data_IF_120648346160
#
_entry.id   IF_120648346160
#
_cell.length_a   1.000
_cell.length_b   1.000
_cell.length_c   1.000
_cell.angle_alpha   90.00
_cell.angle_beta   90.00
_cell.angle_gamma   90.00
#
_symmetry.space_group_name_H-M   'P 1'
#
loop_
_entity.id
_entity.type
_entity.pdbx_description
1 polymer ?
#
# COMPACT_ATOMS: atom_id res chain seq x y z
N UNK A 1 -21.30 7.36 27.14
CA UNK A 1 -21.64 6.32 26.26
C UNK A 1 -21.60 5.25 26.86
N UNK A 2 -22.73 4.32 26.92
CA UNK A 2 -23.20 2.95 27.61
C UNK A 2 -21.85 2.30 26.78
N UNK A 3 -20.87 1.23 27.80
CA UNK A 3 -20.26 0.66 27.76
C UNK A 3 -20.95 -0.60 26.28
N UNK A 4 -19.87 -0.59 25.54
CA UNK A 4 -20.39 -1.55 24.37
C UNK A 4 -20.73 -3.23 24.92
N UNK A 5 -21.61 -3.38 24.81
CA UNK A 5 -22.24 -4.64 25.78
C UNK A 5 -22.47 -5.66 23.89
N UNK A 6 -21.70 -6.59 23.89
CA UNK A 6 -21.70 -7.42 22.72
C UNK A 6 -23.16 -8.28 22.87
N UNK A 7 -23.92 -8.49 24.04
CA UNK A 7 -25.05 -9.46 23.80
C UNK A 7 -26.33 -8.68 23.67
N UNK A 8 -26.41 -7.34 24.35
CA UNK A 8 -27.29 -6.37 23.85
C UNK A 8 -27.41 -5.82 22.38
N UNK A 9 -26.08 -6.12 21.56
CA UNK A 9 -26.48 -5.70 20.33
C UNK A 9 -26.88 -6.86 19.72
N UNK A 10 -26.62 -8.36 19.69
CA UNK A 10 -27.00 -9.43 19.14
C UNK A 10 -28.53 -9.47 19.77
N UNK A 11 -29.17 -8.76 21.26
CA UNK A 11 -30.37 -8.62 21.29
C UNK A 11 -31.38 -7.88 20.28
N UNK A 12 -30.90 -7.02 20.50
CA UNK A 12 -31.08 -5.55 19.64
C UNK A 12 -31.67 -6.10 18.06
N UNK A 13 -30.19 -6.34 17.88
CA UNK A 13 -30.63 -6.68 16.31
C UNK A 13 -31.45 -7.69 15.82
N UNK A 14 -31.63 -8.75 16.75
CA UNK A 14 -32.39 -9.73 16.40
C UNK A 14 -34.22 -9.16 16.58
N UNK A 15 -34.27 -8.40 17.89
CA UNK A 15 -35.37 -7.82 18.03
C UNK A 15 -36.03 -7.10 16.87
N UNK A 16 -35.06 -5.84 15.99
CA UNK A 16 -34.87 -5.18 15.46
C UNK A 16 -35.76 -5.94 14.00
N UNK A 17 -34.80 -6.60 13.91
CA UNK A 17 -34.65 -7.46 12.38
C UNK A 17 -36.19 -8.46 12.54
N UNK A 18 -36.40 -8.97 13.67
CA UNK A 18 -37.82 -9.08 14.08
C UNK A 18 -39.21 -8.61 13.21
N UNK A 19 -39.05 -7.66 13.65
CA UNK A 19 -39.80 -6.69 13.13
C UNK A 19 -40.07 -6.37 11.43
N UNK A 20 -38.87 -6.49 10.74
CA UNK A 20 -38.55 -6.20 9.11
C UNK A 20 -39.59 -6.83 8.61
N UNK A 21 -40.36 -5.85 7.66
CA UNK A 21 -40.92 -6.41 6.77
C UNK A 21 -40.76 -7.05 5.37
N UNK A 22 -41.25 -7.88 4.95
CA UNK A 22 -40.96 -9.23 4.00
C UNK A 22 -39.92 -8.40 2.49
N UNK A 23 -40.68 -6.75 2.54
CA UNK A 23 -39.85 -6.33 1.51
C UNK A 23 -38.60 -6.30 2.03
N UNK A 24 -38.65 -5.35 3.53
CA UNK A 24 -37.17 -5.28 3.57
C UNK A 24 -36.10 -6.72 3.70
N UNK A 25 -36.47 -7.33 4.19
CA UNK A 25 -35.97 -8.76 3.99
C UNK A 25 -35.61 -9.54 2.87
N UNK A 26 -35.94 -9.18 1.98
CA UNK A 26 -35.90 -9.44 0.63
C UNK A 26 -34.78 -8.63 0.13
N UNK A 27 -34.83 -7.35 0.34
CA UNK A 27 -33.54 -6.01 0.23
C UNK A 27 -32.25 -6.58 1.28
N UNK A 28 -32.71 -7.48 1.85
CA UNK A 28 -31.71 -7.04 2.97
C UNK A 28 -30.47 -8.75 2.10
N UNK A 29 -31.17 -9.33 2.05
CA UNK A 29 -30.83 -10.31 1.21
C UNK A 29 -30.11 -10.21 -0.09
N UNK A 30 -30.77 -9.35 -0.90
CA UNK A 30 -30.06 -9.04 -2.23
C UNK A 30 -29.02 -8.38 -2.04
N UNK A 31 -29.07 -7.47 -0.79
CA UNK A 31 -27.60 -6.42 -0.46
C UNK A 31 -26.87 -7.40 -0.13
N UNK A 32 -26.60 -8.47 0.67
CA UNK A 32 -26.17 -9.17 0.98
C UNK A 32 -25.42 -10.31 0.01
N UNK A 33 -26.20 -10.44 -1.63
CA UNK A 33 -25.52 -11.59 -1.79
C UNK A 33 -24.67 -10.46 -2.57
N UNK A 34 -25.64 -9.01 -3.27
CA UNK A 34 -24.48 -7.94 -3.70
C UNK A 34 -22.87 -7.91 -3.09
N UNK A 35 -22.93 -7.48 -1.62
CA UNK A 35 -21.72 -7.76 -1.49
C UNK A 35 -20.56 -9.10 -1.31
N UNK A 36 -21.07 -10.25 -1.45
CA UNK A 36 -20.42 -11.16 -1.95
C UNK A 36 -19.90 -11.04 -3.03
N UNK A 37 -20.89 -10.79 -4.29
CA UNK A 37 -20.72 -10.81 -5.25
C UNK A 37 -19.13 -9.89 -5.62
N UNK A 38 -19.19 -8.66 -4.75
CA UNK A 38 -18.44 -7.40 -5.46
C UNK A 38 -17.22 -7.69 -4.04
N UNK A 39 -17.24 -8.54 -3.10
CA UNK A 39 -16.08 -9.41 -2.36
C UNK A 39 -15.49 -10.67 -3.18
N UNK A 40 -15.78 -11.25 -3.92
CA UNK A 40 -15.39 -11.91 -5.32
C UNK A 40 -14.73 -11.61 -6.18
N UNK A 41 -15.03 -10.78 -6.72
CA UNK A 41 -14.44 -9.13 -8.17
C UNK A 41 -13.26 -8.41 -7.41
N UNK A 42 -13.09 -8.31 -6.06
CA UNK A 42 -12.43 -7.38 -5.49
C UNK A 42 -10.93 -7.75 -6.02
N UNK A 43 -10.08 -9.02 -6.24
CA UNK A 43 -8.70 -9.42 -6.69
C UNK A 43 -8.72 -8.66 -8.25
N UNK A 44 -10.02 -8.97 -9.20
CA UNK A 44 -9.89 -8.79 -10.63
C UNK A 44 -10.35 -6.86 -10.78
N UNK A 45 -10.94 -6.34 -9.51
CA UNK A 45 -10.99 -4.73 -9.72
C UNK A 45 -9.70 -4.09 -8.63
N UNK A 46 -8.46 -5.21 -8.29
CA UNK A 46 -8.23 -4.52 -7.59
C UNK A 46 -6.68 -3.70 -8.42
N UNK A 47 -6.29 -2.07 -7.83
CA UNK A 47 -5.32 -1.01 -8.83
C UNK A 47 -3.99 -2.27 -9.20
N UNK A 48 -3.74 -2.98 -8.81
CA UNK A 48 -2.47 -3.93 -9.54
C UNK A 48 -2.16 -5.11 -9.98
N UNK A 49 -4.04 -5.47 -10.27
CA UNK A 49 -3.89 -6.58 -11.31
C UNK A 49 -3.82 -6.69 -12.34
N UNK A 50 -3.81 -5.51 -13.23
CA UNK A 50 -3.66 -5.21 -14.58
C UNK A 50 -2.31 -5.48 -14.81
N UNK A 51 -1.24 -4.68 -13.86
CA UNK A 51 -0.06 -4.33 -13.80
C UNK A 51 0.77 -5.67 -13.63
N UNK A 52 -0.01 -6.44 -12.66
CA UNK A 52 0.49 -7.80 -12.66
C UNK A 52 0.43 -8.91 -13.53
N UNK A 53 -0.65 -9.18 -13.91
CA UNK A 53 -0.72 -9.67 -15.46
C UNK A 53 0.05 -9.46 -16.70
N UNK A 54 0.27 -7.89 -16.64
CA UNK A 54 0.81 -7.86 -17.53
C UNK A 54 2.31 -8.22 -17.14
N UNK A 55 2.85 -8.03 -16.50
CA UNK A 55 4.04 -8.11 -15.88
C UNK A 55 4.60 -9.74 -15.95
N UNK A 56 3.36 -10.83 -15.47
CA UNK A 56 3.33 -12.35 -15.80
C UNK A 56 3.36 -12.93 -17.13
N UNK A 57 2.50 -12.27 -18.06
CA UNK A 57 2.43 -12.64 -19.54
C UNK A 57 4.24 -12.09 -20.08
N UNK A 58 4.52 -10.46 -19.87
CA UNK A 58 5.86 -10.19 -20.25
C UNK A 58 6.65 -11.46 -20.16
N UNK A 59 6.62 -12.15 -18.81
CA UNK A 59 7.79 -12.77 -18.62
C UNK A 59 7.57 -14.42 -18.99
N UNK A 60 6.51 -14.50 -19.63
CA UNK A 60 6.33 -15.97 -19.99
C UNK A 60 6.04 -16.77 -18.48
N UNK A 61 5.17 -16.16 -17.37
CA UNK A 61 4.89 -16.92 -16.43
C UNK A 61 6.40 -17.75 -15.15
N UNK A 62 7.54 -16.87 -15.71
CA UNK A 62 8.40 -17.25 -15.25
C UNK A 62 8.49 -16.55 -13.83
N UNK A 63 7.89 -17.26 -12.54
CA UNK A 63 8.06 -17.31 -11.56
C UNK A 63 9.18 -17.42 -10.69
N UNK A 64 10.14 -17.98 -11.51
CA UNK A 64 11.40 -17.91 -11.01
C UNK A 64 12.52 -17.11 -10.41
N UNK A 65 12.02 -15.64 -11.02
CA UNK A 65 12.72 -14.30 -11.41
C UNK A 65 12.38 -13.77 -9.99
N UNK A 66 12.97 -13.26 -9.07
CA UNK A 66 13.09 -12.68 -7.39
C UNK A 66 12.22 -11.71 -7.75
N UNK A 67 12.32 -10.86 -8.61
CA UNK A 67 11.30 -9.12 -9.00
C UNK A 67 9.98 -10.16 -9.06
N UNK A 68 9.65 -10.70 -10.03
CA UNK A 68 8.41 -11.58 -10.10
C UNK A 68 7.58 -12.10 -9.14
N UNK A 69 8.11 -12.65 -7.87
CA UNK A 69 7.73 -13.29 -6.55
C UNK A 69 7.45 -11.82 -5.65
N UNK A 70 8.47 -11.00 -5.56
CA UNK A 70 8.04 -9.59 -5.47
C UNK A 70 6.55 -8.98 -5.57
N UNK A 71 6.42 -8.77 -6.88
CA UNK A 71 5.39 -8.56 -7.68
C UNK A 71 3.84 -8.89 -7.27
N UNK A 72 4.09 -10.42 -7.38
CA UNK A 72 2.96 -11.15 -7.10
C UNK A 72 2.85 -11.52 -5.11
N UNK A 73 3.85 -11.25 -4.80
CA UNK A 73 3.51 -11.12 -3.16
C UNK A 73 2.76 -9.93 -2.81
N UNK A 74 3.24 -8.90 -2.79
CA UNK A 74 2.47 -7.41 -2.95
C UNK A 74 1.20 -7.23 -3.09
N UNK A 75 0.62 -8.16 -4.82
CA UNK A 75 -0.35 -8.08 -5.04
C UNK A 75 -0.96 -8.80 -4.37
N UNK A 76 -1.00 -10.22 -4.15
CA UNK A 76 -1.87 -10.86 -2.88
C UNK A 76 -2.46 -10.29 -1.68
N UNK A 77 -1.31 -9.56 -0.87
CA UNK A 77 -1.03 -9.08 0.42
C UNK A 77 -2.16 -7.98 0.13
N UNK A 78 -2.06 -6.80 -0.56
CA UNK A 78 -2.91 -5.78 -1.11
C UNK A 78 -4.05 -6.49 -1.29
N UNK A 79 -4.39 -7.23 -2.20
CA UNK A 79 -5.33 -7.72 -2.13
C UNK A 79 -6.52 -8.38 -1.41
N UNK A 80 -5.70 -9.12 -0.57
CA UNK A 80 -6.03 -9.45 0.67
C UNK A 80 -6.51 -8.78 1.78
N UNK A 81 -5.90 -7.60 1.55
CA UNK A 81 -6.26 -6.04 3.03
C UNK A 81 -7.68 -5.81 2.07
N UNK A 82 -7.77 -5.67 0.43
CA UNK A 82 -8.96 -5.08 -0.44
C UNK A 82 -10.13 -5.85 0.25
N UNK A 83 -9.84 -7.06 0.10
CA UNK A 83 -10.94 -8.38 0.53
C UNK A 83 -11.45 -7.83 2.01
N UNK A 84 -10.38 -7.79 3.23
CA UNK A 84 -10.77 -7.67 4.52
C UNK A 84 -11.65 -6.35 4.74
N UNK A 85 -11.04 -5.42 3.99
CA UNK A 85 -12.06 -4.32 4.50
C UNK A 85 -13.24 -4.23 3.93
N UNK A 86 -13.51 -4.67 2.40
CA UNK A 86 -14.71 -4.54 1.97
C UNK A 86 -15.68 -5.71 2.73
N UNK A 87 -15.26 -6.57 3.69
CA UNK A 87 -15.71 -7.51 4.10
C UNK A 87 -16.22 -6.72 5.56
N UNK A 88 -15.74 -6.03 6.23
CA UNK A 88 -15.79 -5.03 7.22
C UNK A 88 -16.91 -4.22 6.71
N UNK A 89 -16.97 -3.80 5.83
CA UNK A 89 -17.89 -2.87 4.66
C UNK A 89 -19.74 -3.34 5.09
N UNK A 90 -19.45 -5.09 5.15
CA UNK A 90 -21.13 -5.33 5.88
C UNK A 90 -21.68 -5.08 6.85
N UNK A 91 -20.99 -4.09 8.04
CA UNK A 91 -20.94 -3.64 9.26
C UNK A 91 -22.15 -2.32 9.14
N UNK A 92 -22.97 -2.38 8.73
CA UNK A 92 -23.09 -0.45 7.71
C UNK A 92 -24.56 -0.32 9.30
N UNK A 93 -24.72 -1.05 10.61
CA UNK A 93 -25.76 -0.61 11.19
C UNK A 93 -25.12 -0.77 12.71
N UNK A 94 -24.85 -0.53 13.87
CA UNK A 94 -24.65 -0.25 14.68
C UNK A 94 -25.93 -0.09 15.84
N UNK A 95 -26.12 -1.51 16.66
CA UNK A 95 -27.05 -1.95 17.21
C UNK A 95 -26.88 -2.05 18.80
N UNK A 96 -27.70 -0.96 19.51
CA UNK A 96 -27.62 -1.08 20.88
C UNK A 96 -28.54 -0.54 21.53
N UNK A 97 -28.70 -0.25 23.32
CA UNK A 97 -29.46 0.11 24.00
C UNK A 97 -29.54 1.50 24.57
N UNK A 98 -30.49 2.51 24.50
CA UNK A 98 -30.29 3.76 24.99
C UNK A 98 -31.74 3.35 25.93
N UNK A 99 -31.51 3.73 27.34
CA UNK A 99 -32.64 3.77 28.03
C UNK A 99 -33.70 2.18 28.39
N UNK A 100 -32.33 1.21 27.89
CA UNK A 100 -33.67 0.20 27.57
C UNK A 100 -33.80 -0.29 26.06
N UNK A 101 -34.27 0.63 25.45
CA UNK A 101 -34.96 0.81 23.95
C UNK A 101 -33.91 0.29 23.41
N UNK A 102 -34.28 -0.91 21.86
CA UNK A 102 -33.37 -1.31 21.25
C UNK A 102 -32.96 -0.27 20.28
N UNK A 103 -32.01 0.69 19.69
CA UNK A 103 -31.66 1.47 18.48
C UNK A 103 -30.72 0.86 17.36
N UNK A 104 -31.06 1.14 16.44
CA UNK A 104 -30.28 1.06 15.29
C UNK A 104 -29.43 2.27 14.89
N UNK A 105 -28.27 2.31 14.79
CA UNK A 105 -27.34 3.69 14.21
C UNK A 105 -26.80 3.34 12.90
N UNK A 106 -26.60 4.19 11.73
CA UNK A 106 -26.13 3.72 10.63
C UNK A 106 -24.59 4.08 10.90
N UNK A 107 -23.66 2.94 10.35
CA UNK A 107 -22.34 3.02 10.60
C UNK A 107 -21.29 4.32 9.90
N UNK A 108 -21.50 5.41 9.59
CA UNK A 108 -20.63 5.97 8.70
C UNK A 108 -19.03 5.73 8.64
N UNK A 109 -18.40 5.65 9.76
CA UNK A 109 -17.00 5.24 9.64
C UNK A 109 -16.62 3.94 10.54
N UNK A 110 -15.71 3.70 9.73
CA UNK A 110 -15.00 2.21 10.01
C UNK A 110 -14.80 2.27 11.91
N UNK A 111 -14.83 3.17 12.38
CA UNK A 111 -14.68 3.51 14.31
C UNK A 111 -16.19 3.51 14.91
N UNK A 112 -16.29 3.73 13.97
CA UNK A 112 -18.46 3.58 14.28
C UNK A 112 -18.74 1.94 14.63
N UNK A 113 -18.04 1.05 14.16
CA UNK A 113 -18.20 -0.08 14.70
C UNK A 113 -17.39 -0.91 15.11
N UNK A 114 -16.97 -1.73 16.15
CA UNK A 114 -15.76 -2.83 16.88
C UNK A 114 -15.16 -3.59 15.69
N UNK A 115 -16.53 -4.13 15.24
CA UNK A 115 -15.94 -5.46 14.33
C UNK A 115 -15.62 -4.69 13.11
N UNK A 116 -15.91 -4.11 12.82
CA UNK A 116 -15.67 -3.39 11.32
C UNK A 116 -14.25 -2.64 11.42
N UNK A 117 -14.59 -2.00 12.49
CA UNK A 117 -12.72 -1.41 12.60
C UNK A 117 -11.46 -2.65 13.25
N UNK A 118 -12.14 -3.50 13.58
CA UNK A 118 -11.01 -4.22 13.44
C UNK A 118 -10.88 -5.10 12.53
N UNK A 119 -12.06 -5.96 11.64
CA UNK A 119 -11.58 -6.25 10.45
C UNK A 119 -10.85 -5.74 9.22
N UNK A 120 -11.71 -3.81 9.31
CA UNK A 120 -11.24 -3.34 8.29
C UNK A 120 -9.62 -2.22 8.64
N UNK A 121 -9.61 -1.90 9.57
CA UNK A 121 -8.30 -1.22 9.90
C UNK A 121 -7.23 -2.05 10.90
N UNK A 122 -7.37 -3.21 11.28
CA UNK A 122 -6.26 -4.23 11.91
C UNK A 122 -5.97 -4.85 11.35
N UNK A 123 -7.31 -5.75 10.92
CA UNK A 123 -6.29 -7.08 10.49
C UNK A 123 -6.59 -6.50 8.24
N UNK A 124 -7.57 -5.75 8.13
CA UNK A 124 -6.67 -5.48 6.48
C UNK A 124 -4.88 -4.29 6.55
N UNK A 125 -4.98 -3.82 8.12
CA UNK A 125 -4.08 -3.15 7.91
C UNK A 125 -2.53 -3.57 7.87
N UNK A 126 -2.68 -5.00 8.14
CA UNK A 126 -1.73 -5.84 8.09
C UNK A 126 -1.46 -6.22 7.10
N UNK A 127 -2.32 -6.79 6.26
CA UNK A 127 -1.99 -7.30 4.79
C UNK A 127 -1.67 -6.02 3.82
N UNK A 128 -1.96 -5.08 3.98
CA UNK A 128 -2.00 -4.05 3.39
C UNK A 128 -0.75 -3.64 3.94
N UNK A 129 -0.24 -3.40 5.10
CA UNK A 129 1.11 -2.79 5.04
C UNK A 129 2.11 -3.98 5.20
N UNK A 130 2.02 -5.20 4.84
CA UNK A 130 2.92 -6.33 4.99
C UNK A 130 3.10 -6.58 3.01
N UNK A 131 2.22 -6.16 2.79
CA UNK A 131 2.06 -5.93 1.50
C UNK A 131 3.01 -4.67 0.23
N UNK A 132 3.08 -3.80 1.38
CA UNK A 132 4.16 -2.35 1.26
C UNK A 132 5.45 -2.52 1.49
N UNK A 133 5.52 -3.19 2.56
CA UNK A 133 6.87 -3.97 3.01
C UNK A 133 7.74 -4.91 2.12
N UNK A 134 7.07 -5.69 1.60
CA UNK A 134 7.49 -6.59 0.29
C UNK A 134 7.78 -5.98 -1.18
N UNK A 135 6.80 -4.83 -0.99
CA UNK A 135 7.19 -3.80 -2.47
C UNK A 135 7.96 -2.91 -2.30
N UNK A 136 8.72 -2.80 -0.21
CA UNK A 136 10.11 -1.90 -0.64
C UNK A 136 11.20 -2.56 -1.00
N UNK A 137 11.24 -3.74 -0.78
CA UNK A 137 11.99 -4.68 -0.97
C UNK A 137 12.74 -4.58 -2.56
N UNK A 138 11.68 -4.14 -3.13
CA UNK A 138 11.87 -3.94 -4.77
C UNK A 138 13.26 -3.11 -5.20
N UNK A 139 13.28 -2.15 -4.66
CA UNK A 139 14.66 -1.07 -4.36
C UNK A 139 16.00 -1.29 -4.39
N UNK A 140 16.21 -2.31 -3.17
CA UNK A 140 16.78 -2.97 -2.62
C UNK A 140 17.68 -3.97 -3.53
N UNK A 141 16.61 -4.74 -3.95
CA UNK A 141 17.42 -5.96 -4.80
C UNK A 141 17.86 -5.15 -5.83
N UNK A 142 16.71 -4.23 -6.50
CA UNK A 142 17.63 -3.96 -7.77
C UNK A 142 19.00 -3.02 -7.87
N UNK A 143 18.94 -2.32 -6.28
CA UNK A 143 20.17 -1.87 -6.33
C UNK A 143 21.44 -2.82 -5.96
N UNK A 144 21.14 -3.83 -5.21
CA UNK A 144 22.06 -4.71 -4.97
C UNK A 144 22.55 -5.73 -6.12
N UNK A 145 21.92 -5.90 -7.11
CA UNK A 145 22.22 -6.37 -8.49
C UNK A 145 23.17 -5.47 -9.27
N UNK A 146 22.98 -4.36 -9.03
CA UNK A 146 23.81 -3.32 -9.80
C UNK A 146 25.11 -2.90 -9.24
N UNK A 147 24.88 -2.95 -7.59
CA UNK A 147 26.34 -3.02 -6.59
C UNK A 147 27.13 -4.15 -6.56
N UNK A 148 27.88 -4.28 -7.89
CA UNK A 148 28.55 -5.72 -7.71
C UNK A 148 30.44 -4.92 -7.16
N UNK A 149 30.71 -5.68 -6.49
CA UNK A 149 32.22 -5.32 -6.25
C UNK A 149 32.29 -4.85 -4.54
N UNK A 150 33.28 -3.97 -4.60
CA UNK A 150 34.32 -3.18 -3.35
C UNK A 150 33.22 -2.49 -2.84
N UNK A 151 32.23 -1.53 -3.46
CA UNK A 151 31.06 -1.11 -2.54
C UNK A 151 30.43 -0.70 -1.69
N UNK A 152 30.49 -2.38 -1.62
CA UNK A 152 29.47 -3.24 -0.19
C UNK A 152 29.30 -2.50 0.88
N UNK A 153 29.87 -1.37 1.45
CA UNK A 153 29.99 -0.28 2.06
C UNK A 153 28.61 0.62 2.04
N UNK A 154 28.63 0.99 0.65
CA UNK A 154 27.21 1.54 0.68
C UNK A 154 25.98 0.69 0.70
N UNK A 155 25.72 -0.27 0.15
CA UNK A 155 24.70 -0.73 0.27
C UNK A 155 24.10 -1.22 1.54
N UNK A 156 25.04 -1.33 2.91
CA UNK A 156 24.66 -1.42 4.11
C UNK A 156 23.65 0.00 4.41
N UNK A 157 23.95 1.11 3.97
CA UNK A 157 23.61 2.56 4.24
C UNK A 157 22.03 1.90 3.74
N UNK A 158 22.01 1.21 2.47
CA UNK A 158 20.15 0.75 1.77
C UNK A 158 19.83 0.30 2.94
N UNK A 159 20.18 -0.96 3.46
CA UNK A 159 20.04 -1.81 4.37
C UNK A 159 19.28 -1.28 5.50
N UNK A 160 19.76 -0.56 6.08
CA UNK A 160 20.10 0.36 7.35
C UNK A 160 18.41 1.61 7.14
N UNK A 161 18.25 2.22 6.00
CA UNK A 161 17.15 3.05 5.62
C UNK A 161 15.87 2.56 5.37
N UNK A 162 16.55 1.13 4.16
CA UNK A 162 15.23 0.36 3.97
C UNK A 162 14.65 -0.12 5.48
N UNK A 163 15.46 -0.63 6.54
CA UNK A 163 14.86 -1.36 7.39
C UNK A 163 14.49 -0.35 8.71
N UNK A 164 14.93 0.70 8.55
CA UNK A 164 14.10 1.76 9.21
C UNK A 164 12.67 2.10 8.69
N UNK A 165 12.56 2.05 7.33
CA UNK A 165 11.13 3.12 6.31
C UNK A 165 10.26 1.72 6.62
N UNK A 166 10.34 0.24 6.80
CA UNK A 166 9.67 -0.70 7.18
C UNK A 166 9.18 -0.58 8.15
N UNK A 167 10.24 -0.54 9.34
CA UNK A 167 9.69 -0.52 10.64
C UNK A 167 8.91 0.75 11.14
N UNK A 168 8.85 1.62 10.67
CA UNK A 168 7.78 2.62 10.65
C UNK A 168 6.22 2.17 10.30
N UNK A 169 6.54 1.26 9.02
CA UNK A 169 5.24 0.42 8.85
C UNK A 169 4.70 -0.22 9.98
N UNK A 170 5.50 -1.20 10.44
CA UNK A 170 5.44 -2.06 11.71
C UNK A 170 5.09 -1.43 12.72
N UNK A 171 5.28 -0.24 13.23
CA UNK A 171 4.76 0.81 14.17
C UNK A 171 3.57 1.50 14.10
N UNK A 172 3.13 1.50 12.66
CA UNK A 172 1.72 1.85 11.73
C UNK A 172 0.77 0.51 12.28
N UNK A 173 1.19 -0.62 11.98
CA UNK A 173 0.37 -1.72 12.16
C UNK A 173 0.10 -2.14 13.84
N UNK A 174 1.30 -1.93 14.25
CA UNK A 174 0.94 -2.17 16.08
C UNK A 174 0.17 -1.12 16.30
N UNK A 175 0.05 0.01 16.25
CA UNK A 175 -0.45 1.43 16.20
C UNK A 175 -2.18 1.25 16.18
N UNK A 176 -2.55 0.47 15.23
CA UNK A 176 -3.98 0.38 15.14
C UNK A 176 -4.46 -0.54 16.15
N UNK A 177 -3.55 -1.47 17.00
CA UNK A 177 -3.89 -2.13 17.82
C UNK A 177 -4.27 -1.57 19.42
N UNK A 178 -3.40 -0.05 19.66
CA UNK A 178 -3.47 0.04 20.93
C UNK A 178 -4.51 1.10 21.31
N UNK A 179 -5.36 0.95 20.20
CA UNK A 179 -6.92 1.37 20.90
C UNK A 179 -7.82 0.37 20.75
N UNK A 180 -8.90 0.29 22.24
CA UNK A 180 -9.78 -1.02 22.41
C UNK A 180 -10.77 -0.62 21.63
N UNK A 181 -10.90 -1.54 21.14
CA UNK A 181 -12.78 -1.60 20.52
C UNK A 181 -13.77 -0.77 20.97
N UNK A 182 -13.74 -0.72 22.33
CA UNK A 182 -15.39 -0.02 22.80
C UNK A 182 -14.65 1.43 22.97
N UNK A 183 -13.49 2.06 22.93
CA UNK A 183 -13.36 2.99 23.71
C UNK A 183 -12.82 4.39 22.24
N UNK A 184 -13.05 3.55 20.64
CA UNK A 184 -12.48 4.07 20.16
C UNK A 184 -13.21 5.42 18.99
N UNK A 185 -14.35 5.38 19.34
CA UNK A 185 -15.37 6.86 19.42
C UNK A 185 -14.93 7.98 20.10
N UNK A 186 -14.57 7.83 21.23
CA UNK A 186 -14.26 8.71 22.70
C UNK A 186 -12.68 8.97 22.35
N UNK A 187 -11.70 8.45 21.68
CA UNK A 187 -10.64 8.41 21.41
C UNK A 187 -9.94 8.85 19.99
N UNK A 188 -10.89 9.22 18.80
CA UNK A 188 -10.73 9.37 17.77
C UNK A 188 -9.88 10.07 17.44
N UNK A 189 -9.90 11.47 17.63
CA UNK A 189 -9.62 12.23 17.80
C UNK A 189 -7.95 12.63 17.92
N UNK A 190 -7.73 11.49 19.20
CA UNK A 190 -6.18 11.48 19.64
C UNK A 190 -5.65 10.47 18.93
N UNK A 191 -6.32 9.58 18.54
CA UNK A 191 -5.69 8.39 17.86
C UNK A 191 -5.18 8.65 16.33
N UNK A 192 -6.03 9.36 15.72
CA UNK A 192 -5.33 10.19 14.62
C UNK A 192 -4.70 10.93 14.31
N UNK A 193 -4.73 11.80 15.53
CA UNK A 193 -3.36 13.29 15.49
C UNK A 193 -1.89 12.43 15.59
N UNK A 194 -1.64 11.20 16.69
CA UNK A 194 -1.10 10.55 16.37
C UNK A 194 -0.36 9.47 15.17
N UNK A 195 -1.38 8.96 14.71
CA UNK A 195 -1.23 8.27 13.43
C UNK A 195 -0.81 9.46 12.27
N UNK A 196 -1.16 10.48 12.00
CA UNK A 196 -0.95 11.29 11.04
C UNK A 196 0.94 11.73 11.57
N UNK A 197 0.89 11.74 12.86
CA UNK A 197 2.13 11.92 13.20
C UNK A 197 3.49 11.08 12.86
N UNK A 198 2.93 9.52 12.88
CA UNK A 198 3.77 8.53 12.40
C UNK A 198 3.52 8.15 10.70
N UNK A 199 2.69 8.81 10.94
CA UNK A 199 2.14 8.62 9.03
C UNK A 199 3.61 9.73 8.14
N UNK A 200 3.93 10.92 8.56
CA UNK A 200 4.72 12.08 8.55
C UNK A 200 6.22 11.21 8.79
N UNK A 201 6.31 10.57 9.70
CA UNK A 201 7.58 10.02 10.25
C UNK A 201 7.77 8.70 8.63
N UNK A 202 7.07 8.46 8.84
CA UNK A 202 7.20 6.82 7.35
C UNK A 202 7.36 7.89 6.12
N UNK A 203 6.76 8.98 5.74
CA UNK A 203 7.44 9.33 4.46
C UNK A 203 8.48 10.28 5.01
N UNK A 204 8.93 11.13 5.93
CA UNK A 204 10.47 11.23 5.68
C UNK A 204 11.13 9.87 5.76
N UNK A 205 11.18 8.85 6.08
CA UNK A 205 11.79 7.41 6.16
C UNK A 205 11.65 7.23 4.91
N UNK A 206 10.68 7.00 3.83
CA UNK A 206 10.69 7.23 2.66
C UNK A 206 11.53 7.47 1.81
N UNK A 207 11.73 9.51 1.96
CA UNK A 207 12.66 9.94 0.77
C UNK A 207 14.08 9.43 1.51
N UNK A 208 14.26 9.19 2.94
CA UNK A 208 15.47 9.33 3.21
C UNK A 208 15.84 7.84 2.29
N UNK A 209 14.78 6.66 2.24
CA UNK A 209 15.52 5.67 1.88
C UNK A 209 15.64 5.32 0.41
N UNK A 210 14.49 6.58 -0.73
CA UNK A 210 14.94 6.72 -1.69
C UNK A 210 16.33 7.43 -1.71
N UNK A 211 16.49 8.06 -1.65
CA UNK A 211 18.00 9.35 -0.88
C UNK A 211 19.06 8.07 -1.43
N UNK A 212 19.06 7.16 -0.10
CA UNK A 212 20.24 6.43 -0.05
C UNK A 212 20.11 5.65 -1.21
N UNK A 213 19.16 4.84 -2.10
CA UNK A 213 18.95 4.38 -3.11
C UNK A 213 19.75 5.33 -3.95
N UNK A 214 18.95 6.16 -4.57
CA UNK A 214 19.58 7.01 -5.81
C UNK A 214 21.11 7.35 -5.31
N UNK A 215 22.04 7.76 -4.43
CA UNK A 215 23.47 7.99 -4.10
C UNK A 215 23.81 6.69 -4.66
N UNK A 216 23.60 5.30 -3.92
CA UNK A 216 24.01 4.35 -4.04
C UNK A 216 23.82 3.69 -5.27
N UNK A 217 23.44 3.99 -6.39
CA UNK A 217 22.70 3.99 -7.67
C UNK A 217 23.74 4.50 -9.07
N UNK A 218 24.18 5.90 -8.48
CA UNK A 218 24.15 7.02 -9.06
C UNK A 218 25.86 6.34 -8.84
N UNK A 219 26.48 6.93 -7.54
CA UNK A 219 27.75 5.83 -7.61
C UNK A 219 28.42 4.99 -8.25
N UNK A 220 27.58 3.91 -8.10
CA UNK A 220 27.99 2.53 -8.47
C UNK A 220 28.08 2.89 -10.50
N UNK A 221 27.05 3.53 -11.33
CA UNK A 221 27.00 3.81 -12.49
C UNK A 221 27.95 4.51 -13.06
N UNK A 222 28.47 5.77 -12.08
CA UNK A 222 29.23 6.47 -12.48
C UNK A 222 30.97 5.99 -12.84
N UNK A 223 31.16 4.81 -11.60
CA UNK A 223 32.13 4.04 -11.58
C UNK A 223 32.41 2.81 -12.62
N UNK A 224 31.69 2.44 -13.18
CA UNK A 224 31.69 1.58 -14.32
C UNK A 224 31.79 2.57 -15.93
N UNK A 225 30.69 3.89 -15.58
CA UNK A 225 30.84 4.35 -16.96
C UNK A 225 32.45 5.12 -17.24
N UNK A 226 33.19 5.20 -16.92
CA UNK A 226 34.47 5.53 -16.57
C UNK A 226 34.92 4.61 -17.70
N UNK A 227 35.06 3.59 -17.64
CA UNK A 227 35.38 1.99 -18.24
C UNK A 227 35.09 1.33 -19.41
N UNK A 228 33.36 2.27 -19.74
CA UNK A 228 32.68 1.25 -20.87
C UNK A 228 31.55 2.66 -21.41
N UNK A 229 32.62 2.94 -22.80
CA UNK A 229 31.80 3.70 -24.18
C UNK A 229 30.52 3.18 -24.54
N UNK A 230 29.75 2.64 -24.23
CA UNK A 230 28.58 1.78 -24.34
C UNK A 230 26.93 2.36 -24.45
N UNK A 231 26.19 2.16 -24.98
CA UNK A 231 24.87 3.28 -24.88
C UNK A 231 24.06 2.49 -24.34
N UNK A 232 23.34 1.03 -23.89
CA UNK A 232 22.63 0.76 -23.52
C UNK A 232 23.15 1.09 -21.82
N UNK A 233 24.34 1.45 -20.83
CA UNK A 233 24.79 1.88 -20.09
C UNK A 233 23.93 3.42 -19.56
N UNK A 234 23.82 3.94 -20.53
CA UNK A 234 23.37 5.52 -20.47
C UNK A 234 21.97 5.39 -20.36
N UNK A 235 21.19 4.31 -21.18
CA UNK A 235 19.89 4.01 -21.62
C UNK A 235 19.32 3.93 -20.08
N UNK A 236 19.85 2.43 -19.99
CA UNK A 236 19.11 1.85 -18.43
C UNK A 236 19.66 3.34 -17.13
N UNK A 237 20.48 3.51 -17.09
CA UNK A 237 20.55 4.69 -16.21
C UNK A 237 19.53 5.80 -16.34
N UNK A 238 19.32 6.45 -17.40
CA UNK A 238 18.15 7.56 -17.32
C UNK A 238 16.37 6.73 -16.92
N UNK A 239 16.62 5.63 -17.45
CA UNK A 239 15.34 4.56 -16.68
C UNK A 239 14.75 5.12 -15.20
N UNK A 240 16.31 3.97 -15.00
CA UNK A 240 15.97 3.68 -13.21
C UNK A 240 16.00 5.02 -12.54
N UNK A 241 16.99 6.13 -12.99
CA UNK A 241 16.90 7.06 -12.27
C UNK A 241 16.19 8.33 -12.38
N UNK A 242 14.98 8.23 -13.10
CA UNK A 242 13.84 8.71 -13.93
C UNK A 242 12.54 7.85 -12.45
N UNK A 243 12.16 6.85 -12.14
CA UNK A 243 11.82 6.19 -11.08
C UNK A 243 12.28 7.04 -9.60
N UNK A 244 13.18 7.23 -9.35
CA UNK A 244 13.80 7.52 -8.33
C UNK A 244 13.55 9.38 -8.24
N UNK A 245 13.81 9.80 -9.18
CA UNK A 245 13.31 11.40 -9.97
C UNK A 245 11.98 11.41 -9.12
N UNK A 246 11.01 10.79 -9.42
CA UNK A 246 9.29 10.78 -9.57
C UNK A 246 9.11 10.76 -7.78
N UNK A 247 9.34 9.73 -7.49
CA UNK A 247 9.34 9.32 -6.47
C UNK A 247 9.54 10.43 -5.62
N UNK A 248 10.74 11.15 -5.75
CA UNK A 248 11.62 12.16 -4.56
C UNK A 248 10.50 13.48 -5.07
N UNK A 249 10.32 13.15 -6.05
CA UNK A 249 9.40 14.66 -6.28
C UNK A 249 7.71 14.90 -5.85
N UNK A 250 7.25 13.74 -5.67
CA UNK A 250 5.99 13.24 -4.79
C UNK A 250 6.16 12.89 -3.48
N UNK A 251 7.18 13.00 -3.14
CA UNK A 251 7.73 12.87 -1.48
C UNK A 251 7.89 14.56 -1.27
N UNK A 252 8.50 15.25 -1.72
CA UNK A 252 8.98 16.24 -1.92
C UNK A 252 7.06 17.27 -1.59
N UNK A 253 7.06 17.01 -2.61
CA UNK A 253 5.29 17.55 -2.37
C UNK A 253 4.27 17.40 -1.91
N UNK A 254 4.45 15.76 -1.50
CA UNK A 254 3.40 15.36 -0.43
C UNK A 254 3.85 15.58 1.12
N UNK A 255 5.37 16.30 1.53
CA UNK A 255 5.67 16.00 3.03
C UNK A 255 4.72 17.37 3.07
N UNK A 256 5.05 18.79 2.39
CA UNK A 256 4.24 19.81 3.13
C UNK A 256 3.09 19.92 2.83
N UNK A 257 2.56 18.99 2.09
CA UNK A 257 0.98 19.14 1.94
C UNK A 257 0.11 18.21 3.70
N UNK A 258 0.99 16.82 3.45
CA UNK A 258 0.43 16.20 4.52
C UNK A 258 0.93 16.53 6.07
N UNK A 259 2.09 17.41 6.32
CA UNK A 259 2.31 18.19 7.27
C UNK A 259 1.32 19.68 7.38
N UNK A 260 1.41 20.52 6.66
CA UNK A 260 0.18 21.13 6.83
C UNK A 260 -1.34 21.00 7.09
N UNK A 261 -1.77 19.58 6.72
CA UNK A 261 -2.77 18.94 7.39
C UNK A 261 -3.27 18.78 8.48
N UNK A 262 -1.07 17.84 8.57
CA UNK A 262 -1.58 17.52 10.27
C UNK A 262 -1.57 18.89 11.29
N UNK A 263 -1.40 19.94 10.75
CA UNK A 263 -0.93 20.86 12.20
C UNK A 263 -2.59 21.51 11.99
N UNK A 264 -3.37 21.89 10.56
CA UNK A 264 -4.69 22.42 10.53
C UNK A 264 -5.49 21.35 11.51
N UNK A 265 -5.42 20.17 11.85
CA UNK A 265 -6.42 18.96 12.29
C UNK A 265 -5.56 19.65 13.76
N UNK A 266 -4.70 19.37 14.03
CA UNK A 266 -4.66 20.31 15.57
C UNK A 266 -4.80 21.41 16.16
N UNK A 267 -5.39 22.09 14.78
CA UNK A 267 -5.93 23.98 15.23
C UNK A 267 -7.65 23.09 15.25
N UNK A 268 -8.09 23.05 14.06
CA UNK A 268 -9.06 22.79 13.91
C UNK A 268 -10.32 21.11 14.00
N UNK A 269 -10.03 21.11 15.43
CA UNK A 269 -10.81 19.58 15.59
C UNK A 269 -12.25 19.11 14.95
N UNK A 270 -12.82 20.49 14.67
CA UNK A 270 -14.40 20.24 13.99
C UNK A 270 -14.24 19.57 12.60
N UNK A 271 -13.01 19.57 11.99
CA UNK A 271 -12.91 19.65 10.25
C UNK A 271 -12.19 18.32 10.00
N UNK A 272 -12.60 17.73 9.16
CA UNK A 272 -11.74 16.48 8.78
C UNK A 272 -11.01 17.14 7.56
N UNK A 273 -9.69 17.08 8.31
CA UNK A 273 -8.08 17.58 7.74
C UNK A 273 -7.86 16.39 6.72
N UNK A 274 -8.38 14.98 6.82
CA UNK A 274 -7.54 13.92 6.56
C UNK A 274 -7.55 14.11 4.90
N UNK A 275 -6.37 13.80 4.73
CA UNK A 275 -5.67 13.58 3.14
C UNK A 275 -5.32 12.28 3.13
N UNK A 276 -6.61 10.87 3.11
CA UNK A 276 -6.15 9.46 3.35
C UNK A 276 -6.06 9.20 1.73
N UNK A 277 -6.92 9.86 0.50
CA UNK A 277 -6.85 9.76 -0.62
C UNK A 277 -5.54 10.33 -1.34
N UNK A 278 -4.63 11.34 -0.98
CA UNK A 278 -3.20 11.29 -1.12
C UNK A 278 -2.60 10.78 -0.87
N UNK A 279 -3.08 10.16 0.72
CA UNK A 279 -1.82 8.92 1.20
C UNK A 279 -1.93 7.98 0.40
N UNK A 280 -3.04 7.33 -0.21
CA UNK A 280 -3.01 6.05 -1.10
C UNK A 280 -2.46 6.33 -2.43
N UNK A 281 -2.65 7.45 -2.76
CA UNK A 281 -2.25 7.81 -4.15
C UNK A 281 -0.86 7.56 -4.48
N UNK A 282 0.06 8.49 -3.30
CA UNK A 282 1.47 8.81 -2.88
C UNK A 282 1.73 7.37 -2.69
N UNK A 283 1.22 6.52 -1.94
CA UNK A 283 1.90 5.48 -2.04
C UNK A 283 1.91 4.54 -3.17
N UNK A 284 0.66 4.51 -4.15
CA UNK A 284 0.18 3.67 -4.74
C UNK A 284 1.41 4.21 -5.88
N UNK A 285 1.67 5.41 -6.52
CA UNK A 285 2.29 6.02 -7.65
C UNK A 285 3.97 5.13 -7.11
N UNK A 286 4.81 5.02 -6.00
CA UNK A 286 5.75 4.72 -5.49
C UNK A 286 5.88 2.92 -6.42
N UNK A 287 4.47 2.41 -6.22
CA UNK A 287 4.29 1.04 -6.76
C UNK A 287 4.15 0.52 -7.81
N UNK A 288 3.42 1.68 -8.33
CA UNK A 288 3.19 1.80 -10.20
C UNK A 288 4.83 1.90 -10.81
N UNK A 289 5.89 2.56 -10.02
CA UNK A 289 7.03 3.03 -10.22
C UNK A 289 7.81 1.67 -10.59
N UNK A 290 7.53 0.83 -9.94
CA UNK A 290 7.92 -0.79 -9.61
C UNK A 290 7.49 -2.09 -10.90
N UNK A 291 6.32 -1.32 -11.57
CA UNK A 291 5.89 -2.08 -12.81
C UNK A 291 6.29 -1.54 -13.76
N UNK A 292 6.39 -0.21 -13.90
CA UNK A 292 6.87 0.77 -14.49
C UNK A 292 8.55 0.21 -15.36
N UNK A 293 9.26 0.18 -14.40
CA UNK A 293 10.67 -0.12 -14.18
C UNK A 293 10.81 -1.45 -14.81
N UNK A 294 9.75 -2.38 -14.47
CA UNK A 294 10.11 -3.63 -15.02
C UNK A 294 9.66 -4.06 -16.23
N UNK A 295 8.55 -3.27 -16.84
CA UNK A 295 8.22 -2.95 -18.11
C UNK A 295 9.22 -2.42 -19.36
N UNK A 296 9.91 -1.33 -18.67
CA UNK A 296 11.09 -0.43 -19.41
C UNK A 296 12.31 -1.55 -19.60
N UNK A 297 12.41 -2.25 -18.44
CA UNK A 297 13.68 -3.23 -18.41
C UNK A 297 13.37 -4.25 -19.07
N UNK A 298 12.41 -4.88 -19.54
CA UNK A 298 11.98 -6.29 -20.54
C UNK A 298 12.36 -5.63 -22.16
N UNK A 299 11.49 -4.23 -22.15
CA UNK A 299 11.95 -4.10 -23.45
C UNK A 299 13.70 -3.47 -24.08
N UNK A 300 14.46 -2.81 -22.99
CA UNK A 300 15.64 -2.42 -22.96
C UNK A 300 16.43 -4.07 -23.57
N UNK A 301 16.36 -5.05 -22.39
CA UNK A 301 16.86 -6.00 -22.71
C UNK A 301 16.55 -6.82 -23.80
N UNK A 302 15.36 -7.03 -24.62
CA UNK A 302 14.49 -7.10 -25.85
C UNK A 302 15.88 -6.62 -27.03
N UNK A 303 15.86 -5.40 -26.99
CA UNK A 303 16.14 -4.21 -27.98
C UNK A 303 17.51 -4.99 -28.40
N UNK A 304 18.64 -5.02 -27.08
CA UNK A 304 19.92 -5.81 -26.89
C UNK A 304 19.99 -6.82 -27.70
N UNK A 305 19.23 -7.99 -27.06
CA UNK A 305 19.61 -8.88 -28.18
C UNK A 305 18.80 -8.79 -29.52
N UNK A 306 18.07 -8.36 -30.27
CA UNK A 306 17.91 -8.43 -31.59
C UNK A 306 19.36 -7.58 -32.65
N UNK A 307 19.77 -6.34 -31.64
CA UNK A 307 20.98 -5.88 -31.81
C UNK A 307 22.54 -7.08 -32.06
N UNK A 308 22.78 -7.76 -31.17
CA UNK A 308 23.44 -8.39 -30.88
C UNK A 308 23.61 -9.99 -32.02
N UNK A 309 22.14 -10.33 -32.41
CA UNK A 309 21.56 -11.17 -33.17
C UNK A 309 22.14 -11.05 -35.05
N UNK A 310 21.98 -9.60 -34.71
CA UNK A 310 21.79 -8.65 -36.51
C UNK A 310 23.47 -8.82 -36.33
N UNK A 311 24.47 -8.40 -35.36
CA UNK A 311 25.96 -8.12 -36.09
C UNK A 311 26.44 -9.70 -36.15
N UNK A 312 26.14 -10.67 -35.64
CA UNK A 312 26.41 -12.62 -35.67
C UNK A 312 25.89 -12.73 -36.94
N UNK A 313 24.80 -12.13 -37.57
CA UNK A 313 24.49 -11.55 -38.86
C UNK A 313 25.10 -10.96 -39.91
N UNK A 314 25.68 -10.42 -39.85
CA UNK A 314 26.81 -9.87 -40.24
C UNK A 314 28.04 -9.84 -40.49
N UNK A 315 28.46 -11.26 -40.05
CA UNK A 315 30.11 -11.75 -39.76
C UNK A 315 30.24 -12.02 -40.67
N UNK A 316 29.15 -13.51 -41.13
CA UNK A 316 29.25 -14.08 -42.41
C UNK A 316 28.81 -13.62 -43.37
N UNK A 317 29.65 -12.71 -44.46
CA UNK A 317 29.68 -12.27 -45.74
C UNK A 317 31.25 -11.97 -46.11
#
# INVERSE_FOLDING_TARGET
MPEFNYEDMIYCEKFLNANMTDQERYQETIDEVRRMVVILIKPLTSQFFYWTLLLLIMHRFNFKKPVIKIVIFHYILRTIGDILDQYGQRYTTFYHKIDGICVAEPVTKAEHHPLRWFISRQLAGIFWYSGEIVGDWYPLIRTRAVVVGEDKKNLWYIYVTCFIFNLSKIVMMLYHFTVDKDNIKLEEDNFYNVYWAIYLASLCCSLLYDSSVYIAMKRAIFKETESINFGFLKKFRNISEYRILVSAIIGLIGIPIMGSSAILRLNFKSYDWSFEDLRIFIVNTTYYMMFIDQIMLYYISKEEHSLTSSKDNKIII
#
